data_IF_481591726790
#
_entry.id   IF_481591726790
#
_cell.length_a   1.000
_cell.length_b   1.000
_cell.length_c   1.000
_cell.angle_alpha   90.00
_cell.angle_beta   90.00
_cell.angle_gamma   90.00
#
_symmetry.space_group_name_H-M   'P 1'
#
loop_
_entity.id
_entity.type
_entity.pdbx_description
1 polymer ?
#
# COMPACT_ATOMS: atom_id res chain seq x y z
N UNK A 1 8.49 3.14 28.01
CA UNK A 1 8.58 3.19 26.54
C UNK A 1 8.18 2.29 26.03
N UNK A 2 7.44 2.90 24.74
CA UNK A 2 6.97 1.70 23.52
C UNK A 2 7.89 1.40 22.55
N UNK A 3 8.30 -0.16 22.36
CA UNK A 3 9.54 -0.28 21.43
C UNK A 3 9.01 -0.37 20.28
N UNK A 4 8.36 0.07 19.17
CA UNK A 4 7.50 -0.16 17.93
C UNK A 4 8.87 -0.38 17.26
N UNK A 5 8.66 -1.76 16.78
CA UNK A 5 9.67 -2.22 15.70
C UNK A 5 9.32 -1.64 14.66
N UNK A 6 10.27 -0.99 13.73
CA UNK A 6 10.09 -0.30 12.44
C UNK A 6 10.78 -1.62 11.27
N UNK A 7 10.74 -1.73 9.89
CA UNK A 7 10.90 -2.24 9.14
C UNK A 7 12.61 -2.03 8.76
N UNK A 8 13.26 -2.49 9.12
CA UNK A 8 14.77 -1.98 8.79
C UNK A 8 15.28 -2.48 7.32
N UNK A 9 14.50 -3.46 6.87
CA UNK A 9 15.18 -4.25 5.68
C UNK A 9 13.61 -4.69 5.66
N UNK A 10 13.50 -4.09 4.18
CA UNK A 10 12.36 -4.42 3.24
C UNK A 10 12.72 -5.63 2.24
N UNK A 11 12.23 -6.53 1.89
CA UNK A 11 12.56 -7.81 1.31
C UNK A 11 10.71 -7.71 0.64
N UNK A 12 10.50 -7.65 -1.08
CA UNK A 12 9.26 -7.42 -1.71
C UNK A 12 8.80 -9.10 -1.35
N UNK A 13 7.63 -9.11 -1.28
CA UNK A 13 7.11 -10.35 -1.87
C UNK A 13 7.19 -11.53 -2.87
N UNK A 14 7.12 -12.32 -2.70
CA UNK A 14 6.78 -13.61 -4.00
C UNK A 14 5.54 -13.73 -4.48
N UNK A 15 4.80 -13.19 -3.59
CA UNK A 15 3.60 -13.22 -4.62
C UNK A 15 2.81 -11.95 -5.02
N UNK A 16 4.05 -11.46 -6.51
CA UNK A 16 3.60 -10.39 -7.24
C UNK A 16 3.24 -10.45 -8.60
N UNK A 17 2.17 -9.54 -8.96
CA UNK A 17 1.87 -10.35 -10.53
C UNK A 17 2.97 -10.26 -11.77
N UNK A 18 2.63 -10.80 -12.98
CA UNK A 18 3.88 -11.27 -13.72
C UNK A 18 3.86 -9.74 -13.95
N UNK A 19 5.16 -9.32 -14.66
CA UNK A 19 5.74 -8.24 -14.82
C UNK A 19 5.64 -6.69 -14.24
N UNK A 20 5.03 -7.31 -13.32
CA UNK A 20 4.88 -5.99 -11.53
C UNK A 20 6.60 -5.56 -11.46
N UNK A 21 6.83 -4.11 -11.17
CA UNK A 21 7.96 -3.42 -10.50
C UNK A 21 7.50 -2.95 -9.52
N UNK A 22 8.80 -3.24 -8.47
CA UNK A 22 8.06 -2.13 -6.89
C UNK A 22 8.80 -0.82 -7.68
N UNK A 23 8.29 -0.03 -6.77
CA UNK A 23 8.46 1.48 -7.12
C UNK A 23 8.50 2.02 -5.31
N UNK A 24 9.44 2.04 -4.97
CA UNK A 24 9.68 2.88 -3.60
C UNK A 24 9.03 4.15 -3.08
N UNK A 25 9.02 4.93 -4.07
CA UNK A 25 8.30 6.31 -3.63
C UNK A 25 6.97 6.44 -3.68
N UNK A 26 6.30 5.25 -4.19
CA UNK A 26 4.46 5.04 -4.03
C UNK A 26 4.34 4.51 -2.79
N UNK A 27 5.52 3.62 -2.59
CA UNK A 27 5.10 2.81 -0.88
C UNK A 27 5.52 3.49 -0.06
N UNK A 28 6.82 4.31 -0.09
CA UNK A 28 6.44 5.36 0.89
C UNK A 28 5.31 6.15 1.32
N UNK A 29 5.22 7.02 0.16
CA UNK A 29 3.92 7.81 0.09
C UNK A 29 2.96 7.45 0.70
N UNK A 30 2.12 6.08 0.56
CA UNK A 30 1.62 5.13 1.17
C UNK A 30 1.39 4.69 2.82
N UNK A 31 2.77 4.59 3.30
CA UNK A 31 3.23 4.51 4.77
C UNK A 31 3.18 5.87 5.43
N UNK A 32 3.59 6.95 4.61
CA UNK A 32 3.29 8.06 4.86
C UNK A 32 1.85 8.36 5.22
N UNK A 33 1.33 8.08 4.59
CA UNK A 33 -0.34 8.19 4.66
C UNK A 33 -1.13 7.79 5.50
N UNK A 34 -0.73 6.46 5.43
CA UNK A 34 -1.13 6.03 6.83
C UNK A 34 -0.82 6.36 8.70
N UNK A 35 0.43 6.18 8.07
CA UNK A 35 0.95 7.14 9.64
C UNK A 35 -0.18 8.50 9.83
N UNK A 36 -0.07 9.42 9.10
CA UNK A 36 -0.69 10.49 9.34
C UNK A 36 -2.68 10.30 9.29
N UNK A 37 -2.90 9.00 9.54
CA UNK A 37 -4.07 8.52 9.87
C UNK A 37 -4.19 9.00 11.64
N UNK A 38 -5.71 8.86 11.89
CA UNK A 38 -5.80 8.93 13.32
C UNK A 38 -6.69 7.92 13.55
N UNK A 39 -6.86 7.13 14.74
CA UNK A 39 -7.59 6.36 15.42
C UNK A 39 -9.27 6.73 15.75
N UNK A 40 -9.93 6.32 15.20
CA UNK A 40 -11.86 7.12 15.34
C UNK A 40 -12.34 6.23 16.61
N UNK A 41 -12.19 5.80 16.80
CA UNK A 41 -12.56 4.77 18.68
C UNK A 41 -11.64 4.46 19.32
N UNK A 42 -12.43 3.99 20.31
CA UNK A 42 -11.53 3.10 22.00
C UNK A 42 -10.22 3.78 22.44
N UNK A 43 -9.37 3.45 23.01
CA UNK A 43 -8.87 4.30 24.11
C UNK A 43 -7.87 4.76 23.15
N UNK A 44 -7.58 4.33 21.51
CA UNK A 44 -6.66 5.36 20.77
C UNK A 44 -7.28 6.02 20.53
N UNK A 45 -8.43 7.13 20.54
CA UNK A 45 -9.03 8.00 19.72
C UNK A 45 -8.10 9.11 19.64
N UNK A 46 -8.04 9.80 18.56
CA UNK A 46 -7.45 11.05 18.47
C UNK A 46 -5.49 10.84 17.85
N UNK A 47 -5.32 9.52 18.17
CA UNK A 47 -4.10 9.41 18.20
C UNK A 47 -3.47 8.91 16.65
N UNK A 48 -2.36 8.63 16.19
CA UNK A 48 -1.89 8.49 14.81
C UNK A 48 -1.78 6.71 15.02
N UNK A 49 -1.86 6.46 14.00
CA UNK A 49 -1.26 5.03 13.71
C UNK A 49 0.18 4.82 13.90
N UNK A 50 0.74 3.88 14.91
CA UNK A 50 1.66 3.45 15.04
C UNK A 50 1.50 2.06 13.96
N UNK A 51 2.59 1.97 13.06
CA UNK A 51 2.79 1.17 11.77
C UNK A 51 4.51 0.04 12.71
N UNK A 52 3.96 -1.31 12.69
CA UNK A 52 4.89 -2.55 13.17
C UNK A 52 5.50 -2.85 11.44
N UNK A 53 6.56 -3.21 12.18
CA UNK A 53 7.18 -3.92 10.89
C UNK A 53 6.46 -4.84 9.78
N UNK A 54 5.54 -6.10 10.78
CA UNK A 54 5.15 -6.57 9.63
C UNK A 54 4.04 -5.52 8.57
N UNK A 55 3.04 -4.98 9.52
CA UNK A 55 1.79 -3.73 8.71
C UNK A 55 2.66 -3.14 7.44
N UNK A 56 4.03 -2.35 7.73
CA UNK A 56 4.92 -1.66 7.16
C UNK A 56 4.68 -2.84 5.81
N UNK A 57 5.10 -4.17 5.98
CA UNK A 57 5.89 -4.91 4.72
C UNK A 57 4.21 -5.08 3.86
N UNK A 58 2.97 -5.27 4.55
CA UNK A 58 2.12 -5.26 3.78
C UNK A 58 1.76 -4.00 2.58
N UNK A 59 2.17 -2.95 3.37
CA UNK A 59 1.62 -1.64 2.61
C UNK A 59 2.18 -1.63 1.71
N UNK A 60 3.74 -1.71 1.94
CA UNK A 60 4.47 -1.82 0.75
C UNK A 60 4.89 -2.47 -0.51
N UNK A 61 3.98 -3.94 0.24
CA UNK A 61 4.08 -5.17 -0.85
C UNK A 61 2.20 -4.20 -1.83
N UNK A 62 1.53 -4.04 -1.14
CA UNK A 62 0.19 -4.13 -1.87
C UNK A 62 0.22 -2.41 -2.80
N UNK A 63 0.93 -1.46 -2.01
CA UNK A 63 1.33 -0.26 -2.61
C UNK A 63 2.27 0.13 -3.83
N UNK A 64 3.66 -0.46 -3.43
CA UNK A 64 4.71 -0.35 -4.10
C UNK A 64 5.31 -1.82 -4.78
N UNK A 65 4.04 -2.21 -4.94
CA UNK A 65 3.93 -3.10 -6.42
C UNK A 65 2.98 -2.92 -7.83
N UNK A 66 3.79 -2.12 -8.39
CA UNK A 66 2.94 -1.48 -9.31
C UNK A 66 2.86 -2.57 -10.91
N UNK A 67 1.88 -2.64 -11.38
CA UNK A 67 1.60 -2.99 -12.56
C UNK A 67 1.80 -2.20 -13.38
N UNK A 68 2.70 -2.37 -14.34
CA UNK A 68 3.03 -1.68 -15.68
C UNK A 68 1.23 -1.31 -16.47
N UNK A 69 0.99 -0.23 -16.44
CA UNK A 69 0.05 0.58 -16.84
C UNK A 69 0.15 -0.04 -18.40
N UNK A 70 -0.53 -1.10 -19.25
CA UNK A 70 -1.25 -1.32 -20.14
C UNK A 70 -1.72 -0.12 -20.93
N UNK A 71 -1.65 0.47 -21.98
CA UNK A 71 -2.57 1.50 -22.58
C UNK A 71 -3.87 0.82 -22.94
N UNK A 72 -4.44 -0.27 -22.84
CA UNK A 72 -5.59 -0.87 -23.32
C UNK A 72 -6.59 -0.34 -22.11
N UNK A 73 -6.12 -0.36 -20.96
CA UNK A 73 -7.37 -0.17 -19.50
C UNK A 73 -8.14 1.68 -20.25
N UNK A 74 -6.93 2.08 -20.99
CA UNK A 74 -7.56 4.03 -20.78
C UNK A 74 -8.78 3.53 -22.12
N UNK A 75 -9.02 2.73 -22.86
CA UNK A 75 -9.93 2.82 -23.89
C UNK A 75 -10.90 1.05 -24.11
N UNK A 76 -11.50 0.84 -22.57
CA UNK A 76 -12.79 0.16 -23.01
C UNK A 76 -13.81 1.16 -23.38
N UNK A 77 -14.43 1.56 -24.34
CA UNK A 77 -15.91 1.86 -24.58
C UNK A 77 -16.60 1.09 -23.49
N UNK A 78 -17.76 1.91 -22.61
CA UNK A 78 -18.22 1.13 -21.76
C UNK A 78 -19.51 0.86 -22.84
N UNK A 79 -19.10 -0.29 -23.38
CA UNK A 79 -20.54 -1.37 -23.43
C UNK A 79 -20.62 -2.07 -22.76
N UNK A 80 -21.74 -0.95 -22.44
CA UNK A 80 -23.41 -1.81 -22.31
C UNK A 80 -23.26 -2.71 -22.93
N UNK A 81 -23.85 -4.10 -22.84
CA UNK A 81 -24.40 -4.45 -24.05
C UNK A 81 -26.18 -4.07 -24.06
N UNK A 82 -26.42 -3.17 -25.20
CA UNK A 82 -27.56 -2.78 -25.64
C UNK A 82 -27.88 -4.67 -26.36
N UNK A 83 -28.77 -5.00 -25.44
CA UNK A 83 -29.64 -6.25 -25.83
C UNK A 83 -28.94 -7.36 -25.21
#
# INVERSE_FOLDING_TARGET
MRIIRKLENYKPTIYKADGSVYNKESADHAVNFINCLKHTKGEWFGKNFDLIDWQEQIIRDIFGTMKPRNKESQNLPLRLPYF
#
